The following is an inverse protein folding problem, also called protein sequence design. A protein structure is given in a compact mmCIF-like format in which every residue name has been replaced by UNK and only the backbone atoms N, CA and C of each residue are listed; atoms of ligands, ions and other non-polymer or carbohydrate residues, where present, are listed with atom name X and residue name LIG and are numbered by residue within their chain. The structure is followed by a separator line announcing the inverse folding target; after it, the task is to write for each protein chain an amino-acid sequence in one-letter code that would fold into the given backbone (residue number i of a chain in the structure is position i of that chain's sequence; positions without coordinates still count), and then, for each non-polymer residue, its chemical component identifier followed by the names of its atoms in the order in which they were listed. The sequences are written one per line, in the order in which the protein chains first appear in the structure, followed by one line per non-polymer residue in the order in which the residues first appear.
data_IF_157953491897
#
_entry.id   IF_157953491897
#
_cell.length_a   1.000
_cell.length_b   1.000
_cell.length_c   1.000
_cell.angle_alpha   90.00
_cell.angle_beta   90.00
_cell.angle_gamma   90.00
#
_symmetry.space_group_name_H-M   'P 1'
#
loop_
_entity.id
_entity.type
_entity.pdbx_description
1 polymer ?
#
# COMPACT_ATOMS: atom_id res chain seq x y z
N UNK A 1 4.11 6.44 -2.95
CA UNK A 1 2.30 5.39 -2.36
C UNK A 1 1.60 6.21 -2.54
N UNK A 2 1.07 7.18 -3.67
CA UNK A 2 -0.46 7.81 -3.81
C UNK A 2 -1.08 7.06 -4.16
N UNK A 3 -1.08 5.59 -3.89
CA UNK A 3 -2.09 4.26 -4.74
C UNK A 3 -3.43 4.53 -3.71
N UNK A 4 -3.06 5.46 -2.69
CA UNK A 4 -4.55 5.57 -1.35
C UNK A 4 -5.58 6.53 -2.09
N UNK A 5 -5.00 7.65 -2.78
CA UNK A 5 -6.28 8.24 -3.42
C UNK A 5 -7.15 7.88 -4.87
N UNK A 6 -6.45 7.07 -5.30
CA UNK A 6 -7.29 6.18 -6.33
C UNK A 6 -7.60 5.53 -7.20
N UNK A 7 -8.04 4.33 -5.86
CA UNK A 7 -8.22 3.39 -6.05
C UNK A 7 -9.10 2.72 -4.89
N UNK A 8 -9.35 3.81 -4.05
CA UNK A 8 -10.49 3.47 -2.75
C UNK A 8 -11.80 4.30 -3.02
N UNK A 9 -13.17 3.38 -3.44
CA UNK A 9 -14.24 3.05 -3.39
C UNK A 9 -15.01 3.81 -4.15
N UNK A 10 -15.47 2.83 -5.40
CA UNK A 10 -17.21 3.31 -6.08
C UNK A 10 -18.24 2.76 -5.35
N UNK A 11 -17.64 2.57 -3.99
CA UNK A 11 -18.92 1.85 -3.13
C UNK A 11 -19.78 2.89 -2.33
N UNK A 12 -19.43 4.76 -2.22
CA UNK A 12 -20.31 5.40 -2.05
C UNK A 12 -20.14 5.67 -0.24
N UNK A 13 -19.03 4.96 0.24
CA UNK A 13 -18.60 4.59 1.79
C UNK A 13 -17.75 5.98 2.42
N UNK A 14 -18.37 6.55 3.33
CA UNK A 14 -17.81 7.77 3.49
C UNK A 14 -17.06 7.87 5.43
N UNK A 15 -16.71 6.46 5.97
CA UNK A 15 -16.74 6.01 6.86
C UNK A 15 -14.72 5.83 6.66
N UNK A 16 -14.27 5.87 7.32
CA UNK A 16 -12.65 5.52 7.94
C UNK A 16 -12.87 3.82 7.38
N UNK A 17 -11.46 3.45 6.86
CA UNK A 17 -10.84 2.18 6.66
C UNK A 17 -9.52 2.34 7.16
N UNK A 18 -9.29 0.98 7.99
CA UNK A 18 -8.01 0.58 8.34
C UNK A 18 -6.80 0.47 7.23
N UNK A 19 -5.75 1.08 7.42
CA UNK A 19 -4.71 0.86 6.61
C UNK A 19 -3.36 0.08 7.30
N UNK A 20 -2.45 -0.47 6.55
CA UNK A 20 -1.68 -1.33 7.64
C UNK A 20 -0.92 -0.62 8.55
N UNK A 21 -0.94 0.86 8.70
CA UNK A 21 -0.21 0.93 9.54
C UNK A 21 -0.66 0.88 11.35
N UNK A 22 0.48 0.68 12.41
CA UNK A 22 -0.07 0.44 13.89
C UNK A 22 1.19 0.71 14.35
N UNK A 23 1.33 1.35 15.64
CA UNK A 23 2.20 1.67 16.59
C UNK A 23 2.84 0.34 16.96
N UNK A 24 3.99 0.03 16.73
CA UNK A 24 5.20 -0.72 17.22
C UNK A 24 5.60 -0.45 18.42
N UNK A 25 6.50 -1.48 18.57
CA UNK A 25 7.04 -1.57 20.20
C UNK A 25 8.62 -0.68 20.06
N UNK A 26 9.12 -0.31 18.78
CA UNK A 26 10.36 0.55 19.08
C UNK A 26 10.28 1.84 17.97
N UNK A 27 10.90 2.47 18.24
CA UNK A 27 10.68 3.56 17.42
C UNK A 27 12.47 3.60 17.11
N UNK A 28 12.40 4.60 15.59
CA UNK A 28 13.13 4.59 14.74
C UNK A 28 13.30 5.81 14.02
N UNK A 29 14.34 6.51 13.86
CA UNK A 29 15.03 7.34 13.03
C UNK A 29 14.60 7.29 11.39
N UNK A 30 14.05 7.73 10.62
CA UNK A 30 13.64 7.73 9.07
C UNK A 30 13.53 8.87 8.76
N UNK A 31 13.76 9.58 7.43
CA UNK A 31 13.48 10.38 6.89
C UNK A 31 12.41 10.65 6.53
N UNK A 32 11.71 11.61 6.31
CA UNK A 32 10.13 11.98 5.76
C UNK A 32 10.15 11.92 4.14
N UNK A 33 11.05 12.01 3.34
CA UNK A 33 10.89 11.86 2.07
C UNK A 33 11.27 10.27 1.70
N UNK A 34 10.19 9.75 1.38
CA UNK A 34 10.51 8.20 1.32
C UNK A 34 10.16 7.38 0.26
N UNK A 35 10.63 7.76 -0.74
CA UNK A 35 11.11 6.99 -1.90
C UNK A 35 12.42 5.93 -1.84
N UNK A 36 12.07 4.73 -1.68
CA UNK A 36 13.04 4.08 -1.54
C UNK A 36 14.28 4.10 -2.88
N UNK A 37 14.02 4.07 -3.64
CA UNK A 37 15.03 4.34 -5.37
C UNK A 37 15.61 5.62 -4.86
N UNK A 38 14.87 7.10 -4.03
CA UNK A 38 16.25 7.58 -3.71
C UNK A 38 17.38 7.53 -2.68
N UNK A 39 17.19 6.53 -1.85
CA UNK A 39 18.29 5.99 -1.28
C UNK A 39 18.87 4.63 -1.89
N UNK A 40 20.54 4.78 -1.56
CA UNK A 40 21.48 3.18 -2.10
C UNK A 40 21.36 2.99 -0.83
N UNK A 41 21.80 1.54 -1.19
CA UNK A 41 22.21 0.79 0.62
C UNK A 41 23.13 1.79 1.34
N UNK A 42 22.87 1.52 2.29
CA UNK A 42 23.83 2.45 3.58
C UNK A 42 23.53 3.89 3.47
N UNK A 43 22.58 4.59 2.80
CA UNK A 43 22.59 5.86 2.49
C UNK A 43 21.45 6.49 3.87
N UNK A 44 21.45 5.73 4.71
CA UNK A 44 20.55 5.82 5.90
C UNK A 44 20.81 5.13 7.03
N UNK A 45 21.92 5.09 7.51
CA UNK A 45 22.74 4.68 8.40
C UNK A 45 23.99 5.72 8.86
N UNK A 46 23.03 6.76 9.34
CA UNK A 46 24.15 8.21 9.36
C UNK A 46 24.45 8.59 10.76
N UNK A 47 25.14 7.41 12.06
CA UNK A 47 25.71 8.38 13.46
C UNK A 47 26.25 9.37 13.21
N UNK A 48 27.35 9.42 12.06
CA UNK A 48 28.26 9.88 11.95
C UNK A 48 27.94 11.71 11.80
N UNK A 49 26.98 12.15 11.55
CA UNK A 49 26.32 13.40 11.18
C UNK A 49 25.52 13.83 12.78
N UNK A 50 25.37 13.06 13.70
CA UNK A 50 24.77 13.50 14.98
C UNK A 50 26.03 14.10 15.49
N UNK A 51 25.60 15.48 16.55
CA UNK A 51 26.42 15.87 17.53
C UNK A 51 26.79 15.49 18.55
N UNK A 52 28.07 15.42 19.12
CA UNK A 52 28.23 14.64 20.35
C UNK A 52 27.08 14.09 21.35
N UNK A 53 26.94 13.27 22.04
CA UNK A 53 25.94 12.90 22.62
C UNK A 53 24.67 12.65 22.23
N UNK A 54 24.47 12.83 20.81
CA UNK A 54 23.17 13.24 20.26
C UNK A 54 23.22 11.70 19.74
N UNK A 55 21.39 11.58 18.91
CA UNK A 55 20.08 11.77 19.97
C UNK A 55 20.59 11.07 21.60
N UNK A 56 19.63 12.09 22.14
CA UNK A 56 19.68 11.93 23.89
C UNK A 56 18.52 11.72 24.17
N UNK A 57 17.35 11.86 23.40
CA UNK A 57 16.47 11.00 23.30
C UNK A 57 15.35 11.52 24.19
N UNK A 58 15.40 12.99 24.49
CA UNK A 58 14.63 13.44 25.77
C UNK A 58 13.26 13.92 25.40
N UNK A 59 12.75 12.89 24.71
CA UNK A 59 11.20 12.94 24.14
C UNK A 59 11.48 13.86 22.61
N UNK A 60 12.65 13.79 22.44
CA UNK A 60 13.20 15.05 20.89
C UNK A 60 13.16 14.34 19.56
N UNK A 61 11.83 14.39 19.35
CA UNK A 61 11.36 13.04 17.71
C UNK A 61 11.54 13.63 16.31
N UNK A 62 12.75 14.65 16.42
CA UNK A 62 12.68 15.72 15.35
C UNK A 62 13.48 15.94 15.50
N UNK A 63 14.75 15.89 14.10
CA UNK A 63 16.25 16.56 13.58
C UNK A 63 16.13 17.83 12.99
N UNK A 64 16.92 18.56 13.79
CA UNK A 64 17.55 19.61 13.39
C UNK A 64 18.65 19.89 13.09
N UNK A 65 19.24 20.25 11.98
CA UNK A 65 21.04 20.50 11.53
C UNK A 65 21.34 22.10 12.21
N UNK A 66 21.77 21.87 13.01
CA UNK A 66 22.75 23.40 13.97
C UNK A 66 23.60 23.73 12.59
N UNK A 67 24.20 24.86 13.08
CA UNK A 67 25.32 25.81 11.82
C UNK A 67 26.54 25.29 11.87
N UNK A 68 26.43 24.15 12.85
CA UNK A 68 27.72 23.34 12.29
C UNK A 68 28.08 22.31 11.04
N UNK A 69 26.39 22.27 10.90
CA UNK A 69 26.08 21.11 9.97
C UNK A 69 25.96 19.77 10.75
N UNK A 70 25.91 19.56 12.08
CA UNK A 70 25.84 18.39 13.02
C UNK A 70 24.26 18.55 13.73
N UNK A 71 24.05 17.30 13.59
CA UNK A 71 22.63 17.22 13.72
C UNK A 71 22.25 16.97 15.33
N UNK A 72 21.04 17.26 15.42
CA UNK A 72 20.42 17.16 17.19
C UNK A 72 18.68 16.96 17.00
N UNK A 73 18.78 16.08 18.21
CA UNK A 73 17.20 15.66 18.09
C UNK A 73 16.31 16.83 18.92
N UNK A 74 15.30 16.99 18.48
CA UNK A 74 14.74 18.23 19.14
C UNK A 74 12.88 18.06 19.44
N UNK A 75 12.27 18.67 20.27
CA UNK A 75 10.85 18.53 20.18
C UNK A 75 10.44 19.31 19.02
N UNK A 76 9.46 18.57 18.43
CA UNK A 76 8.88 18.60 16.79
C UNK A 76 7.76 20.06 17.16
N UNK A 77 7.87 20.23 18.22
CA UNK A 77 6.79 21.45 18.52
C UNK A 77 7.63 22.95 18.38
N UNK A 78 9.15 23.32 18.49
CA UNK A 78 9.41 24.09 18.41
C UNK A 78 9.93 24.46 16.85
N UNK A 79 10.20 26.25 16.98
CA UNK A 79 10.48 26.56 15.60
C UNK A 79 11.13 26.91 14.91
N UNK A 80 11.55 26.33 14.15
CA UNK A 80 12.94 26.50 12.85
C UNK A 80 12.41 26.62 11.39
N UNK A 81 13.36 27.00 10.72
CA UNK A 81 13.00 27.55 9.34
C UNK A 81 13.34 26.13 8.72
N UNK A 82 13.11 25.52 8.00
CA UNK A 82 12.55 24.04 7.08
C UNK A 82 13.40 24.43 6.10
N UNK A 83 14.51 23.58 5.69
CA UNK A 83 15.11 22.90 4.66
C UNK A 83 14.16 22.43 3.66
N UNK A 84 13.81 22.83 2.53
CA UNK A 84 12.92 21.94 1.54
C UNK A 84 14.29 20.90 0.60
N UNK A 85 13.57 19.96 0.07
CA UNK A 85 13.75 19.70 -1.31
C UNK A 85 13.46 19.47 -2.55
N UNK A 86 13.85 19.89 -3.33
CA UNK A 86 12.99 20.13 -4.66
C UNK A 86 13.70 20.10 -5.93
N UNK A 87 13.50 18.90 -6.19
CA UNK A 87 14.43 17.84 -7.96
C UNK A 87 15.68 18.22 -7.89
N UNK A 88 16.48 17.64 -6.53
CA UNK A 88 17.84 17.79 -6.33
C UNK A 88 18.59 19.41 -6.01
N UNK A 89 17.64 20.10 -5.40
CA UNK A 89 18.09 21.30 -4.86
C UNK A 89 17.33 21.66 -3.57
N UNK A 90 18.44 22.14 -2.45
CA UNK A 90 17.96 22.80 -1.13
C UNK A 90 17.55 23.67 -0.89
N UNK A 91 16.46 24.51 -0.97
CA UNK A 91 15.76 25.63 -0.24
C UNK A 91 15.27 25.63 1.21
N UNK A 92 16.03 26.70 1.98
CA UNK A 92 15.75 27.43 3.15
C UNK A 92 14.59 28.41 2.86
N UNK A 93 13.41 27.64 3.76
CA UNK A 93 12.41 28.63 3.84
C UNK A 93 12.34 29.82 5.11
N UNK A 94 12.38 31.19 4.46
CA UNK A 94 12.51 32.23 5.79
C UNK A 94 10.90 32.01 5.96
N UNK A 95 10.57 31.29 6.99
CA UNK A 95 9.39 30.99 7.91
C UNK A 95 9.72 29.97 8.88
N UNK A 96 9.70 30.65 10.27
CA UNK A 96 9.30 29.53 11.72
C UNK A 96 8.17 28.84 11.74
N UNK A 97 8.79 27.44 11.63
CA UNK A 97 7.79 26.31 11.66
C UNK A 97 7.73 25.24 12.16
N UNK A 98 6.95 24.70 12.91
CA UNK A 98 6.94 23.16 13.78
C UNK A 98 7.56 22.39 12.64
N UNK A 99 8.41 21.08 12.74
CA UNK A 99 8.51 20.19 12.13
C UNK A 99 7.46 19.43 11.04
N UNK A 100 6.27 19.21 11.90
CA UNK A 100 4.99 19.66 11.22
C UNK A 100 4.17 20.12 9.85
N UNK A 101 4.56 21.29 10.39
CA UNK A 101 4.20 22.38 9.78
C UNK A 101 4.93 22.63 8.44
N UNK A 102 6.70 22.44 8.83
CA UNK A 102 7.44 22.30 7.70
C UNK A 102 7.18 21.62 7.01
N UNK A 103 7.24 20.23 7.21
CA UNK A 103 7.19 19.21 6.11
C UNK A 103 5.80 19.47 5.04
N UNK A 104 4.60 19.50 5.76
CA UNK A 104 3.40 19.62 5.06
C UNK A 104 3.65 21.13 3.70
N UNK A 105 4.39 22.48 4.58
CA UNK A 105 4.55 23.19 3.66
C UNK A 105 5.80 22.26 2.57
N UNK A 106 6.74 21.78 2.74
CA UNK A 106 7.75 21.21 1.70
C UNK A 106 6.73 20.42 0.41
N UNK A 107 5.83 19.41 1.17
CA UNK A 107 5.22 19.07 0.10
C UNK A 107 4.34 19.76 -0.53
N UNK A 108 3.70 20.62 0.03
CA UNK A 108 2.94 21.43 -0.97
C UNK A 108 3.46 21.87 -2.36
N UNK A 109 4.83 22.99 -1.65
CA UNK A 109 5.18 23.56 -2.71
C UNK A 109 6.78 23.11 -3.01
N UNK A 110 6.99 22.12 -2.62
CA UNK A 110 8.20 21.17 -2.92
C UNK A 110 7.95 19.44 -3.10
N UNK A 111 9.17 19.15 -3.27
CA UNK A 111 9.38 17.42 -3.01
C UNK A 111 8.35 17.18 -1.45
N UNK A 112 9.47 17.24 -0.36
CA UNK A 112 9.17 17.27 1.05
C UNK A 112 10.91 17.95 2.14
N UNK A 113 10.68 17.78 2.81
CA UNK A 113 11.91 18.10 3.86
C UNK A 113 12.81 17.74 3.37
N UNK A 114 14.02 18.20 3.47
CA UNK A 114 15.51 17.99 2.86
C UNK A 114 16.16 16.66 3.73
N UNK A 115 15.73 15.66 2.87
CA UNK A 115 17.02 14.31 3.87
C UNK A 115 18.63 14.25 3.25
N UNK A 116 19.48 13.83 4.17
CA UNK A 116 20.69 13.71 3.80
C UNK A 116 21.47 12.54 3.46
N UNK A 117 21.22 12.05 2.04
CA UNK A 117 22.25 10.99 2.14
C UNK A 117 23.61 10.66 1.90
N UNK A 118 24.61 11.75 1.79
CA UNK A 118 26.34 11.77 2.17
C UNK A 118 26.55 13.44 2.41
N UNK A 119 27.83 13.50 2.71
CA UNK A 119 28.53 14.85 3.67
C UNK A 119 28.35 15.77 2.47
N UNK A 120 28.15 15.78 0.76
CA UNK A 120 27.85 16.35 -0.01
C UNK A 120 26.26 17.42 0.48
N UNK A 121 25.31 16.97 0.26
CA UNK A 121 24.51 17.32 0.56
C UNK A 121 24.15 17.34 2.11
N UNK A 122 25.23 17.00 2.89
CA UNK A 122 25.34 17.73 4.47
C UNK A 122 25.84 19.04 4.32
N UNK A 123 26.53 19.50 3.64
CA UNK A 123 27.50 20.67 3.26
C UNK A 123 26.32 21.47 3.12
N UNK A 124 25.93 21.29 1.80
CA UNK A 124 24.73 21.87 0.90
C UNK A 124 23.73 22.29 2.11
N UNK A 125 23.35 21.62 2.42
CA UNK A 125 22.11 22.16 3.73
C UNK A 125 22.71 23.34 4.42
N UNK A 126 24.01 22.76 5.12
CA UNK A 126 24.01 23.55 5.73
C UNK A 126 24.81 25.02 5.53
N UNK A 127 25.18 25.28 4.00
CA UNK A 127 25.60 26.32 3.43
C UNK A 127 24.24 27.19 3.46
N UNK A 128 23.21 26.69 2.73
CA UNK A 128 21.75 27.30 2.53
C UNK A 128 21.02 27.84 4.34
N UNK A 129 21.26 26.85 5.02
CA UNK A 129 20.83 27.08 6.67
C UNK A 129 21.41 28.28 6.99
N UNK A 130 22.83 28.91 6.40
CA UNK A 130 23.80 29.73 6.62
C UNK A 130 24.49 29.61 8.86
N UNK A 131 23.61 30.71 9.24
CA UNK A 131 23.96 30.39 10.83
C UNK A 131 22.89 30.06 11.33
N UNK A 132 21.61 29.85 10.77
CA UNK A 132 20.41 29.32 11.43
C UNK A 132 20.21 27.99 11.61
N UNK A 133 19.27 27.48 12.90
CA UNK A 133 19.18 26.26 12.82
C UNK A 133 18.04 25.79 12.36
N UNK A 134 18.13 24.51 11.43
CA UNK A 134 16.91 24.40 10.39
C UNK A 134 16.42 22.72 10.30
N UNK A 135 14.92 22.73 10.41
CA UNK A 135 14.81 21.66 10.22
C UNK A 135 15.25 20.79 9.15
N UNK A 136 15.01 19.35 9.27
CA UNK A 136 15.66 18.54 7.82
C UNK A 136 14.27 17.70 8.19
N UNK A 137 14.62 16.52 6.96
CA UNK A 137 12.92 15.72 7.31
C UNK A 137 13.47 14.38 7.83
N UNK A 138 14.69 14.46 9.01
CA UNK A 138 14.34 13.56 9.65
C UNK A 138 13.70 13.57 11.34
N UNK A 139 13.03 12.79 10.89
CA UNK A 139 11.93 12.15 12.67
C UNK A 139 12.19 10.59 12.82
N UNK A 140 11.67 10.52 14.14
CA UNK A 140 11.60 9.50 15.17
C UNK A 140 10.28 9.00 15.34
N UNK A 141 10.10 7.84 14.65
CA UNK A 141 8.66 7.22 14.53
C UNK A 141 8.61 5.61 14.72
N UNK A 142 7.56 5.80 15.69
CA UNK A 142 7.19 4.27 16.33
C UNK A 142 6.17 3.54 15.35
N UNK A 143 5.84 4.07 14.72
CA UNK A 143 4.66 3.48 13.60
C UNK A 143 5.40 2.51 12.66
N UNK A 144 4.80 1.41 12.16
CA UNK A 144 5.34 0.13 11.36
C UNK A 144 3.97 -0.37 10.84
N UNK A 145 4.25 -0.37 9.33
CA UNK A 145 4.03 -1.04 8.65
C UNK A 145 3.85 -2.41 9.03
N UNK A 146 2.12 -3.37 8.38
CA UNK A 146 1.84 -4.58 8.41
C UNK A 146 2.71 -5.33 7.43
N UNK A 147 2.93 -4.80 6.40
CA UNK A 147 3.89 -5.56 5.79
C UNK A 147 5.53 -5.45 6.01
N UNK A 148 5.07 -5.04 6.65
CA UNK A 148 7.24 -4.66 6.92
C UNK A 148 7.88 -3.64 6.03
N UNK A 149 7.38 -2.99 5.23
CA UNK A 149 7.65 -1.92 4.92
C UNK A 149 8.61 -1.08 5.52
N UNK A 150 9.49 -0.18 5.16
CA UNK A 150 10.09 1.09 5.72
C UNK A 150 9.77 2.31 5.43
N UNK A 151 8.38 2.37 4.84
CA UNK A 151 7.92 3.52 4.29
C UNK A 151 7.91 4.59 5.77
N UNK A 152 8.37 5.54 5.40
CA UNK A 152 8.49 6.54 6.12
C UNK A 152 7.28 8.18 5.83
N UNK A 153 6.34 7.39 5.07
CA UNK A 153 5.26 8.36 4.08
C UNK A 153 4.01 8.25 5.80
N UNK A 154 3.71 9.99 5.52
CA UNK A 154 3.00 10.19 6.83
C UNK A 154 2.06 11.40 6.23
N UNK A 155 0.58 10.90 6.71
CA UNK A 155 -0.15 11.55 6.13
C UNK A 155 -1.29 12.01 7.62
N UNK A 156 -0.94 12.04 8.09
CA UNK A 156 -1.59 12.25 9.30
C UNK A 156 -2.72 13.26 9.64
N UNK A 157 -4.15 13.97 10.04
CA UNK A 157 -4.72 14.88 10.51
C UNK A 157 -4.15 15.80 11.91
N UNK A 158 -3.91 16.65 11.79
CA UNK A 158 -3.45 17.91 12.41
C UNK A 158 -3.99 17.83 13.93
N UNK A 159 -3.34 16.81 15.01
CA UNK A 159 -3.83 16.36 16.28
C UNK A 159 -3.06 15.58 16.76
N UNK A 160 -3.35 15.26 18.06
CA UNK A 160 -2.32 14.20 18.94
C UNK A 160 -2.54 12.93 18.64
N UNK A 161 -2.07 11.78 18.84
CA UNK A 161 -2.18 10.55 18.43
C UNK A 161 -2.23 9.34 19.70
N UNK A 162 -3.66 9.03 20.15
CA UNK A 162 -4.10 8.48 21.23
C UNK A 162 -3.72 7.18 21.14
N UNK A 163 -3.99 6.59 20.10
CA UNK A 163 -4.53 5.38 19.53
C UNK A 163 -3.26 4.45 18.85
N UNK A 164 -3.45 3.26 18.87
CA UNK A 164 -2.75 3.07 18.35
C UNK A 164 -2.93 2.02 16.44
N UNK A 165 -3.67 2.19 15.97
CA UNK A 165 -4.03 1.63 14.78
C UNK A 165 -4.24 2.87 13.97
N UNK A 166 -4.18 2.85 12.49
CA UNK A 166 -4.21 4.05 11.78
C UNK A 166 -5.09 4.03 10.71
N UNK A 167 -6.13 4.43 10.25
CA UNK A 167 -7.00 4.51 9.22
C UNK A 167 -7.08 5.78 8.03
N UNK A 168 -7.25 5.16 7.20
CA UNK A 168 -7.53 6.45 5.68
C UNK A 168 -9.16 6.47 6.41
N UNK A 169 -9.30 8.50 6.15
CA UNK A 169 -10.71 8.89 6.60
C UNK A 169 -11.10 9.89 5.32
N UNK A 170 -11.98 9.66 4.57
CA UNK A 170 -12.76 10.22 3.64
C UNK A 170 -13.06 12.22 4.55
N UNK A 171 -13.55 11.66 5.06
CA UNK A 171 -14.04 12.89 6.10
C UNK A 171 -12.67 14.23 6.43
N UNK A 172 -11.66 13.64 6.23
CA UNK A 172 -10.31 14.34 6.38
C UNK A 172 -9.63 14.45 5.47
N UNK A 173 -10.46 14.75 3.87
CA UNK A 173 -9.80 14.49 2.63
C UNK A 173 -8.56 13.40 2.65
N UNK A 174 -8.74 11.76 2.98
CA UNK A 174 -7.92 11.29 3.06
C UNK A 174 -7.11 11.53 4.14
N UNK A 175 -6.80 12.45 5.06
CA UNK A 175 -5.62 12.21 5.70
C UNK A 175 -6.07 11.54 6.86
N UNK A 176 -5.08 10.72 7.88
CA UNK A 176 -5.29 9.64 8.53
C UNK A 176 -5.43 10.16 9.69
N UNK A 177 -6.29 9.09 10.60
CA UNK A 177 -6.57 9.11 11.85
C UNK A 177 -5.78 7.80 12.89
N UNK A 178 -5.66 8.39 14.11
CA UNK A 178 -5.58 7.38 14.54
C UNK A 178 -7.23 6.72 15.64
N UNK A 179 -7.24 5.05 15.38
CA UNK A 179 -8.60 4.35 16.33
C UNK A 179 -7.90 3.17 16.81
N UNK A 180 -8.40 2.99 18.04
CA UNK A 180 -8.13 1.59 18.85
C UNK A 180 -8.36 0.47 18.24
N UNK A 181 -7.44 -0.63 18.35
CA UNK A 181 -7.00 -1.59 16.89
C UNK A 181 -8.38 -2.55 17.21
N UNK A 182 -8.76 -2.79 18.09
CA UNK A 182 -9.93 -3.76 18.25
C UNK A 182 -11.21 -3.52 17.72
N UNK A 183 -11.90 -1.85 17.37
CA UNK A 183 -12.84 -1.76 16.98
C UNK A 183 -13.15 -2.26 15.37
N UNK A 184 -14.48 -2.14 14.66
CA UNK A 184 -14.64 -2.85 13.59
C UNK A 184 -14.35 -1.92 12.71
N UNK A 185 -13.78 -1.85 11.53
CA UNK A 185 -13.73 -1.03 10.79
C UNK A 185 -13.37 -1.87 9.50
N UNK A 186 -13.93 -1.33 8.30
CA UNK A 186 -13.58 -1.73 7.16
C UNK A 186 -11.78 -1.89 6.73
N UNK A 187 -10.83 -2.51 5.78
CA UNK A 187 -9.66 -2.08 5.45
C UNK A 187 -9.75 -2.42 4.12
N UNK A 188 -8.34 -1.63 3.86
CA UNK A 188 -7.59 -1.70 2.68
C UNK A 188 -6.31 -3.04 2.68
N UNK A 189 -6.53 -3.44 1.30
CA UNK A 189 -5.40 -4.77 1.02
C UNK A 189 -4.85 -4.17 -0.47
N UNK A 190 -3.23 -3.98 -0.86
CA UNK A 190 -2.67 -3.91 -1.75
C UNK A 190 -2.11 -5.16 -2.12
N UNK A 191 -1.67 -5.64 -3.02
CA UNK A 191 -0.69 -6.30 -3.31
C UNK A 191 -0.64 -6.09 -5.22
N UNK A 192 0.55 -6.99 -5.41
CA UNK A 192 0.44 -7.37 -6.86
C UNK A 192 -1.40 -7.57 -7.99
N UNK A 193 -2.20 -6.99 -8.33
CA UNK A 193 -3.35 -7.60 -8.58
C UNK A 193 -2.97 -9.16 -9.30
N UNK A 194 -3.52 -9.89 -8.62
CA UNK A 194 -3.96 -11.38 -9.25
C UNK A 194 -4.58 -11.17 -10.56
N UNK A 195 -4.26 -11.29 -11.74
CA UNK A 195 -4.44 -11.52 -12.97
C UNK A 195 -6.33 -11.60 -12.42
N UNK A 196 -7.38 -11.02 -12.95
CA UNK A 196 -8.68 -11.25 -12.12
C UNK A 196 -8.89 -12.62 -12.53
N UNK A 197 -9.09 -13.67 -12.54
CA UNK A 197 -9.92 -14.63 -11.94
C UNK A 197 -10.61 -14.68 -13.05
N UNK A 198 -10.50 -14.43 -14.75
CA UNK A 198 -12.30 -14.68 -15.39
C UNK A 198 -12.24 -15.81 -14.86
N UNK A 199 -13.60 -15.64 -14.34
CA UNK A 199 -14.09 -17.25 -14.09
C UNK A 199 -14.34 -17.50 -15.81
N UNK A 200 -13.31 -18.18 -16.63
CA UNK A 200 -13.93 -18.68 -17.96
C UNK A 200 -15.05 -19.61 -17.64
N UNK A 201 -16.38 -18.98 -18.40
CA UNK A 201 -17.63 -19.78 -18.21
C UNK A 201 -17.20 -20.37 -19.82
N UNK A 202 -16.85 -21.89 -19.36
CA UNK A 202 -16.42 -22.44 -20.76
C UNK A 202 -18.21 -23.15 -21.03
N UNK A 203 -18.76 -22.79 -22.14
CA UNK A 203 -20.06 -22.45 -23.13
C UNK A 203 -19.50 -24.10 -23.33
N UNK A 204 -20.35 -25.40 -22.93
CA UNK A 204 -20.27 -26.66 -23.32
C UNK A 204 -21.43 -26.48 -24.09
N UNK A 205 -21.54 -27.26 -25.72
CA UNK A 205 -23.06 -27.36 -26.39
C UNK A 205 -22.63 -28.75 -26.51
N UNK A 206 -23.68 -29.43 -26.09
CA UNK A 206 -23.87 -30.78 -25.83
C UNK A 206 -25.17 -31.24 -26.52
N UNK A 207 -24.87 -32.00 -28.32
CA UNK A 207 -25.87 -32.43 -28.91
C UNK A 207 -26.00 -33.97 -28.51
N UNK A 208 -27.80 -33.45 -28.42
CA UNK A 208 -27.87 -34.96 -27.80
C UNK A 208 -28.89 -35.19 -29.24
N UNK A 209 -28.48 -36.77 -29.92
CA UNK A 209 -29.95 -37.27 -30.58
C UNK A 209 -30.84 -38.36 -30.32
N UNK A 210 -32.01 -37.86 -30.07
CA UNK A 210 -33.04 -38.63 -29.27
C UNK A 210 -33.49 -40.16 -30.19
N UNK A 211 -33.47 -40.90 -29.58
CA UNK A 211 -34.11 -42.47 -29.71
C UNK A 211 -35.41 -41.84 -29.82
N UNK A 212 -36.01 -42.39 -31.76
CA UNK A 212 -37.41 -41.60 -31.85
C UNK A 212 -37.95 -42.36 -31.26
N UNK A 213 -38.03 -43.13 -30.83
CA UNK A 213 -39.46 -43.85 -29.70
C UNK A 213 -38.98 -43.06 -28.08
N UNK A 214 -38.53 -42.22 -27.75
CA UNK A 214 -38.22 -41.10 -26.40
C UNK A 214 -38.80 -40.18 -26.41
N UNK A 215 -40.03 -40.16 -25.81
CA UNK A 215 -40.87 -39.58 -25.14
C UNK A 215 -40.18 -37.98 -23.96
N UNK A 216 -39.94 -37.06 -24.53
CA UNK A 216 -39.40 -36.13 -23.22
C UNK A 216 -40.25 -35.11 -22.84
N UNK A 217 -41.59 -35.64 -23.09
CA UNK A 217 -42.44 -35.00 -21.77
C UNK A 217 -42.49 -36.12 -20.37
N UNK A 218 -42.15 -37.21 -20.47
CA UNK A 218 -42.07 -38.13 -19.64
C UNK A 218 -40.63 -36.83 -18.37
N UNK A 219 -40.99 -37.16 -17.18
CA UNK A 219 -40.18 -36.43 -16.17
C UNK A 219 -38.98 -37.40 -16.03
N UNK A 220 -38.88 -38.78 -16.02
CA UNK A 220 -38.14 -39.71 -15.47
C UNK A 220 -36.98 -39.73 -16.67
N UNK A 221 -37.60 -39.74 -18.39
CA UNK A 221 -37.01 -39.40 -18.97
C UNK A 221 -35.75 -38.09 -19.11
N UNK A 222 -36.70 -37.08 -18.80
CA UNK A 222 -36.04 -35.79 -18.72
C UNK A 222 -35.05 -35.88 -17.63
N UNK A 223 -35.35 -36.44 -16.09
CA UNK A 223 -34.36 -36.20 -15.40
C UNK A 223 -32.87 -37.40 -15.48
N UNK A 224 -33.36 -38.61 -16.32
CA UNK A 224 -32.05 -39.29 -16.95
C UNK A 224 -31.56 -38.51 -17.58
N UNK A 225 -31.71 -37.84 -18.77
CA UNK A 225 -31.08 -37.41 -19.80
C UNK A 225 -30.15 -35.68 -18.68
N UNK A 226 -30.77 -35.28 -17.48
CA UNK A 226 -30.06 -34.50 -16.54
C UNK A 226 -28.88 -34.68 -16.02
N UNK A 227 -29.46 -35.97 -15.24
CA UNK A 227 -28.30 -36.82 -14.70
C UNK A 227 -26.80 -37.45 -15.94
N UNK A 228 -27.33 -37.65 -17.07
CA UNK A 228 -26.63 -38.10 -18.28
C UNK A 228 -25.47 -37.05 -18.48
N UNK A 229 -25.78 -35.58 -18.97
CA UNK A 229 -25.60 -34.34 -19.08
C UNK A 229 -24.44 -33.80 -17.83
N UNK A 230 -25.09 -34.46 -17.10
CA UNK A 230 -24.00 -33.57 -15.49
C UNK A 230 -22.98 -34.51 -15.36
N UNK A 231 -22.97 -36.14 -15.37
CA UNK A 231 -22.17 -37.02 -15.41
C UNK A 231 -20.86 -37.00 -16.37
N UNK A 232 -21.53 -36.19 -17.43
CA UNK A 232 -20.64 -36.00 -18.82
C UNK A 232 -19.70 -34.81 -18.71
N UNK A 233 -20.29 -34.14 -18.28
CA UNK A 233 -19.56 -32.57 -17.94
C UNK A 233 -18.59 -32.76 -16.58
N UNK A 234 -18.73 -33.64 -15.77
CA UNK A 234 -18.33 -33.75 -14.30
C UNK A 234 -16.93 -34.92 -14.75
N UNK A 235 -17.13 -35.59 -15.64
CA UNK A 235 -15.69 -36.18 -16.31
C UNK A 235 -14.89 -35.40 -17.04
N UNK A 236 -15.59 -34.52 -17.91
CA UNK A 236 -15.11 -33.63 -18.45
C UNK A 236 -13.66 -32.89 -17.96
N UNK A 237 -14.20 -32.68 -16.75
CA UNK A 237 -13.28 -31.80 -15.43
C UNK A 237 -12.32 -32.77 -14.82
N UNK A 238 -12.61 -33.55 -15.40
CA UNK A 238 -11.21 -34.86 -14.54
C UNK A 238 -10.31 -35.27 -15.49
N UNK A 239 -10.39 -35.08 -16.61
CA UNK A 239 -8.98 -35.63 -17.67
C UNK A 239 -8.89 -34.44 -18.51
N UNK A 240 -8.29 -33.45 -18.05
CA UNK A 240 -7.65 -32.46 -19.47
C UNK A 240 -7.37 -32.69 -20.90
N UNK A 241 -6.35 -34.48 -20.27
CA UNK A 241 -5.74 -34.74 -21.60
C UNK A 241 -5.91 -35.57 -22.87
N UNK A 242 -6.98 -36.45 -22.75
CA UNK A 242 -7.56 -37.32 -23.82
C UNK A 242 -8.42 -36.58 -25.16
N UNK A 243 -7.70 -36.13 -25.67
CA UNK A 243 -8.06 -35.82 -26.88
C UNK A 243 -7.80 -36.71 -27.43
N UNK A 244 -8.47 -37.89 -28.05
CA UNK A 244 -8.49 -38.67 -29.24
C UNK A 244 -10.61 -39.69 -28.30
N UNK A 245 -10.80 -39.67 -29.50
CA UNK A 245 -12.38 -40.31 -29.57
C UNK A 245 -12.68 -41.44 -28.40
N UNK A 246 -13.58 -41.38 -27.31
CA UNK A 246 -14.27 -42.27 -26.82
C UNK A 246 -15.61 -42.77 -26.77
N UNK A 247 -16.48 -43.29 -27.80
CA UNK A 247 -17.78 -43.47 -28.36
C UNK A 247 -17.96 -43.98 -26.85
N UNK A 248 -18.33 -43.44 -25.87
CA UNK A 248 -19.32 -44.43 -25.01
C UNK A 248 -20.72 -44.43 -25.33
N UNK A 249 -21.40 -45.51 -25.54
CA UNK A 249 -22.52 -45.97 -26.03
C UNK A 249 -23.22 -46.40 -24.70
N UNK A 250 -24.28 -45.62 -24.31
CA UNK A 250 -25.41 -46.68 -23.13
C UNK A 250 -26.50 -45.78 -23.33
N UNK A 251 -27.77 -46.68 -23.81
CA UNK A 251 -29.23 -46.62 -23.95
C UNK A 251 -28.94 -45.73 -25.85
N UNK A 252 -28.36 -46.45 -26.39
CA UNK A 252 -29.24 -46.11 -27.90
C UNK A 252 -28.37 -44.81 -28.22
N UNK A 253 -28.17 -43.98 -27.77
CA UNK A 253 -27.10 -42.57 -28.07
C UNK A 253 -26.31 -42.56 -28.88
N UNK A 254 -26.07 -42.11 -30.03
CA UNK A 254 -24.72 -42.38 -30.35
C UNK A 254 -24.22 -40.30 -30.23
N UNK A 255 -23.27 -39.92 -29.51
CA UNK A 255 -22.72 -38.82 -29.57
C UNK A 255 -21.78 -38.36 -30.37
N UNK A 256 -21.93 -37.11 -30.91
CA UNK A 256 -21.06 -36.84 -32.93
C UNK A 256 -20.43 -36.08 -31.82
N UNK A 257 -19.11 -36.18 -32.09
CA UNK A 257 -18.12 -35.30 -32.05
C UNK A 257 -18.07 -33.79 -31.51
N UNK A 258 -17.57 -33.23 -30.52
CA UNK A 258 -16.97 -31.95 -30.06
C UNK A 258 -16.06 -31.50 -31.05
N UNK A 259 -16.52 -30.34 -31.72
CA UNK A 259 -16.07 -29.33 -32.41
C UNK A 259 -15.25 -28.13 -31.96
N UNK A 260 -14.53 -27.77 -31.67
CA UNK A 260 -13.89 -26.75 -31.52
C UNK A 260 -13.52 -25.53 -32.02
N UNK A 261 -14.19 -24.44 -31.73
CA UNK A 261 -13.92 -23.13 -32.51
C UNK A 261 -12.53 -22.33 -32.16
#
# INVERSE_FOLDING_TARGET
MNRLNHLTIDSGYVGAVWIGLKKGQYSRWQWSLADIDYYSEGQTQFSEFWDQNQPDNLNEDCGVMKNSGKWHDYFCTTQHFPVCYDAGRFLMVQQLMTWREAQLYCRKHHTDLASVRNQTENKEICNVAGRSNVWIGLFKDTWTWSDQSNSSFRYWVDRELNESCAAWNRSTSGQWIDRECLKECPFVCYGNPRPPTVKKIQVVRVRMTPDPNMDLNDAKKREAILQQVSLTLFISRLLPSFNHACQLTLYGFKVADFMPT
#
